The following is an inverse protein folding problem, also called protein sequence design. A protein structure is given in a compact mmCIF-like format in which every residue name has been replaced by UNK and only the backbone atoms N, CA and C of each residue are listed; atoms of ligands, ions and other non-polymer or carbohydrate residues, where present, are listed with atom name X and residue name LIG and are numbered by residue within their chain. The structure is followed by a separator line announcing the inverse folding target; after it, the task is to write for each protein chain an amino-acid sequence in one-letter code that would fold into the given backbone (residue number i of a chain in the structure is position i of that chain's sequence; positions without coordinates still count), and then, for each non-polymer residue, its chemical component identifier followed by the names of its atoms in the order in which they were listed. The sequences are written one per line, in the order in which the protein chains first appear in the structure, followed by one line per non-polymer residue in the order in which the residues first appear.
data_IF_105123313549
#
_entry.id   IF_105123313549
#
_cell.length_a   1.000
_cell.length_b   1.000
_cell.length_c   1.000
_cell.angle_alpha   90.00
_cell.angle_beta   90.00
_cell.angle_gamma   90.00
#
_symmetry.space_group_name_H-M   'P 1'
#
loop_
_entity.id
_entity.type
_entity.pdbx_description
1 polymer ?
#
# COMPACT_ATOMS: atom_id res chain seq x y z
N UNK A 1 24.03 17.79 -23.46
CA UNK A 1 23.64 16.00 -24.09
C UNK A 1 23.32 15.15 -22.92
N UNK A 2 23.38 15.10 -22.00
CA UNK A 2 23.21 14.61 -20.53
C UNK A 2 21.34 14.14 -20.77
N UNK A 3 20.15 14.28 -21.64
CA UNK A 3 19.40 14.62 -21.63
C UNK A 3 18.43 13.61 -22.61
N UNK A 4 19.36 13.42 -23.94
CA UNK A 4 19.13 12.61 -24.70
C UNK A 4 19.23 10.96 -24.67
N UNK A 5 19.86 10.89 -23.50
CA UNK A 5 20.52 9.45 -22.71
C UNK A 5 18.93 8.83 -22.00
N UNK A 6 18.35 9.64 -21.06
CA UNK A 6 17.52 9.51 -20.37
C UNK A 6 15.70 9.20 -20.88
N UNK A 7 15.80 9.85 -22.36
CA UNK A 7 14.42 9.57 -23.14
C UNK A 7 14.68 8.54 -23.64
N UNK A 8 15.48 8.26 -24.45
CA UNK A 8 16.19 6.48 -24.85
C UNK A 8 15.80 5.39 -24.07
N UNK A 9 16.23 5.32 -22.72
CA UNK A 9 16.19 4.50 -21.68
C UNK A 9 14.38 4.88 -21.07
N UNK A 10 13.72 5.30 -21.27
CA UNK A 10 12.63 5.45 -20.91
C UNK A 10 11.53 4.80 -22.32
N UNK A 11 11.91 5.28 -23.31
CA UNK A 11 11.44 4.31 -24.30
C UNK A 11 11.89 3.05 -24.24
N UNK A 12 12.61 2.51 -23.97
CA UNK A 12 13.06 1.12 -23.79
C UNK A 12 12.26 0.42 -23.35
N UNK A 13 11.95 0.71 -21.72
CA UNK A 13 11.35 0.34 -20.11
C UNK A 13 10.03 0.84 -20.60
N UNK A 14 9.11 1.20 -20.94
CA UNK A 14 8.17 1.02 -21.71
C UNK A 14 7.57 -0.05 -22.27
N UNK A 15 8.13 -0.57 -23.19
CA UNK A 15 8.00 -1.60 -24.21
C UNK A 15 8.32 -3.35 -23.69
N UNK A 16 9.03 -3.09 -22.74
CA UNK A 16 9.94 -4.45 -21.80
C UNK A 16 8.15 -5.12 -20.77
N UNK A 17 7.65 -4.03 -21.00
CA UNK A 17 6.37 -4.79 -19.67
C UNK A 17 5.23 -5.42 -20.06
N UNK A 18 4.79 -5.23 -21.38
CA UNK A 18 3.53 -5.57 -22.01
C UNK A 18 3.53 -6.71 -22.91
N UNK A 19 3.52 -7.98 -22.92
CA UNK A 19 3.41 -9.13 -23.51
C UNK A 19 5.13 -10.15 -23.85
N UNK A 20 4.59 -10.80 -24.69
CA UNK A 20 5.81 -12.48 -24.48
C UNK A 20 6.99 -12.32 -24.76
N UNK A 21 7.61 -11.17 -24.22
CA UNK A 21 9.21 -11.27 -24.94
C UNK A 21 9.89 -12.50 -24.06
N UNK A 22 9.45 -12.64 -22.51
CA UNK A 22 10.02 -13.69 -21.77
C UNK A 22 10.55 -15.02 -22.61
N UNK A 23 9.90 -15.71 -23.63
CA UNK A 23 10.23 -16.34 -24.40
C UNK A 23 10.40 -16.27 -25.23
N UNK A 24 11.25 -15.13 -26.33
CA UNK A 24 12.02 -14.66 -26.94
C UNK A 24 13.03 -14.46 -26.32
N UNK A 25 13.95 -14.17 -25.19
CA UNK A 25 14.63 -14.09 -24.99
C UNK A 25 15.23 -15.59 -24.40
N UNK A 26 14.11 -16.35 -23.81
CA UNK A 26 14.69 -17.70 -23.83
C UNK A 26 15.26 -18.72 -24.88
N UNK A 27 14.56 -18.77 -26.24
CA UNK A 27 14.96 -19.02 -27.64
C UNK A 27 16.38 -18.13 -27.40
N UNK A 28 16.55 -16.93 -27.67
CA UNK A 28 17.60 -16.53 -28.40
C UNK A 28 19.25 -16.14 -27.45
N UNK A 29 18.97 -17.13 -26.30
CA UNK A 29 19.78 -17.95 -25.12
C UNK A 29 19.71 -19.63 -25.16
N UNK A 30 19.38 -19.96 -26.46
CA UNK A 30 19.31 -21.32 -26.47
C UNK A 30 20.46 -22.08 -27.35
N UNK A 31 20.82 -20.71 -27.88
CA UNK A 31 21.68 -21.46 -29.14
C UNK A 31 23.57 -21.62 -27.81
N UNK A 32 23.59 -20.40 -26.73
CA UNK A 32 24.54 -20.39 -26.39
C UNK A 32 24.70 -21.39 -25.34
N UNK A 33 23.75 -21.83 -24.46
CA UNK A 33 23.57 -23.12 -24.03
C UNK A 33 24.39 -24.46 -24.36
N UNK A 34 23.76 -24.62 -25.82
CA UNK A 34 23.82 -25.56 -26.74
C UNK A 34 25.26 -25.84 -26.98
N UNK A 35 26.10 -24.84 -27.25
CA UNK A 35 27.14 -24.36 -28.39
C UNK A 35 28.20 -24.69 -26.86
N UNK A 36 28.24 -24.02 -25.29
CA UNK A 36 28.49 -24.84 -24.33
C UNK A 36 28.76 -25.98 -24.41
N UNK A 37 27.66 -26.93 -24.70
CA UNK A 37 28.08 -28.68 -24.79
C UNK A 37 28.68 -28.96 -25.09
N UNK A 38 28.94 -28.38 -26.72
CA UNK A 38 29.35 -29.40 -27.81
C UNK A 38 30.88 -29.46 -27.85
N UNK A 39 31.01 -28.17 -27.74
CA UNK A 39 33.22 -27.35 -27.88
C UNK A 39 33.55 -27.17 -26.30
N UNK A 40 32.99 -27.05 -25.03
CA UNK A 40 33.62 -26.38 -23.93
C UNK A 40 33.98 -27.91 -23.08
N UNK A 41 34.75 -28.74 -22.90
CA UNK A 41 35.08 -29.61 -21.93
C UNK A 41 35.02 -29.45 -20.96
N UNK A 42 33.86 -30.16 -20.36
CA UNK A 42 33.41 -29.93 -19.00
C UNK A 42 34.32 -29.33 -17.62
N UNK A 43 33.07 -27.99 -17.60
CA UNK A 43 33.15 -27.24 -16.42
C UNK A 43 32.77 -28.15 -15.71
N UNK A 44 33.43 -28.52 -14.05
CA UNK A 44 32.78 -28.34 -13.15
C UNK A 44 31.36 -27.91 -12.87
N UNK A 45 30.58 -28.97 -12.71
CA UNK A 45 29.35 -28.64 -12.43
C UNK A 45 29.19 -27.17 -11.03
N UNK A 46 28.56 -26.68 -10.81
CA UNK A 46 29.07 -25.50 -9.80
C UNK A 46 28.88 -25.87 -8.82
N UNK A 47 29.98 -25.83 -7.52
CA UNK A 47 29.61 -26.62 -6.65
C UNK A 47 27.91 -26.36 -5.78
N UNK A 48 27.96 -27.61 -5.38
CA UNK A 48 26.10 -27.77 -4.75
C UNK A 48 26.47 -27.40 -3.52
N UNK A 49 26.12 -25.96 -3.10
CA UNK A 49 25.95 -25.14 -2.45
C UNK A 49 26.60 -23.84 -2.43
N UNK A 50 25.70 -22.91 -2.06
CA UNK A 50 25.77 -21.33 -2.38
C UNK A 50 26.90 -21.23 -2.00
N UNK A 51 27.62 -20.31 -2.55
CA UNK A 51 28.87 -19.78 -2.74
C UNK A 51 28.62 -18.55 -1.69
N UNK A 52 29.90 -18.13 -1.00
CA UNK A 52 29.86 -17.01 0.01
C UNK A 52 29.03 -15.54 -0.20
N UNK A 53 29.16 -15.22 -1.92
CA UNK A 53 28.67 -14.75 -2.31
C UNK A 53 26.91 -14.94 -2.37
N UNK A 54 26.55 -16.03 -2.80
CA UNK A 54 25.04 -16.31 -2.81
C UNK A 54 24.36 -15.96 -1.71
N UNK A 55 25.20 -16.74 -0.11
CA UNK A 55 24.55 -16.52 0.69
C UNK A 55 24.11 -15.22 1.22
N UNK A 56 25.12 -14.43 1.01
CA UNK A 56 25.45 -12.63 1.58
C UNK A 56 23.84 -12.30 0.40
N UNK A 57 23.94 -12.25 -0.34
CA UNK A 57 22.56 -11.88 -1.56
C UNK A 57 21.67 -12.69 -0.80
N UNK A 58 21.31 -14.04 -0.46
CA UNK A 58 19.93 -14.53 -0.15
C UNK A 58 19.89 -13.66 1.26
N UNK A 59 20.55 -13.53 2.30
CA UNK A 59 20.52 -12.56 3.46
C UNK A 59 20.06 -11.46 3.33
N UNK A 60 21.08 -10.94 2.41
CA UNK A 60 20.13 -9.20 1.94
C UNK A 60 19.07 -9.13 1.66
N UNK A 61 18.44 -10.33 0.85
CA UNK A 61 16.82 -10.48 0.08
C UNK A 61 15.85 -10.60 1.52
N UNK A 62 16.31 -11.48 1.98
CA UNK A 62 15.40 -11.77 3.24
C UNK A 62 15.34 -10.77 4.26
N UNK A 63 16.32 -10.18 4.51
CA UNK A 63 16.58 -8.99 4.89
C UNK A 63 15.17 -7.87 4.79
N UNK A 64 15.43 -7.31 3.61
CA UNK A 64 14.26 -6.38 2.88
C UNK A 64 13.05 -7.22 2.76
N UNK A 65 13.26 -8.10 2.80
CA UNK A 65 11.74 -8.72 2.85
C UNK A 65 10.99 -8.40 4.40
N UNK A 66 11.90 -8.72 5.47
CA UNK A 66 11.04 -8.72 6.81
C UNK A 66 11.26 -7.41 7.17
N UNK A 67 11.84 -5.96 6.31
CA UNK A 67 11.63 -4.96 6.90
C UNK A 67 10.08 -4.29 6.12
N UNK A 68 10.11 -4.65 4.67
CA UNK A 68 8.98 -4.80 3.90
C UNK A 68 7.50 -5.45 4.44
N UNK A 69 7.67 -5.98 5.40
CA UNK A 69 6.55 -6.90 5.91
C UNK A 69 6.04 -5.91 7.44
N UNK A 70 7.18 -5.94 7.82
CA UNK A 70 6.74 -5.13 9.13
C UNK A 70 6.47 -3.71 8.91
N UNK A 71 6.90 -3.34 7.40
CA UNK A 71 6.27 -1.63 7.51
C UNK A 71 4.82 -2.12 6.68
N UNK A 72 4.59 -3.10 5.95
CA UNK A 72 2.74 -3.43 5.50
C UNK A 72 2.18 -3.58 6.74
N UNK A 73 2.69 -4.27 7.83
CA UNK A 73 1.96 -4.78 9.28
C UNK A 73 1.74 -3.43 9.91
N UNK A 74 2.45 -2.16 10.03
CA UNK A 74 2.40 -0.73 10.56
C UNK A 74 1.61 0.15 9.98
N UNK A 75 1.59 0.16 8.37
CA UNK A 75 0.88 0.78 7.98
C UNK A 75 -0.94 0.25 7.91
N UNK A 76 -0.98 -1.08 8.00
CA UNK A 76 -2.48 -1.48 8.07
C UNK A 76 -3.12 -1.43 10.26
N UNK A 77 -2.04 -1.66 10.47
CA UNK A 77 -2.78 -1.39 11.56
C UNK A 77 -2.84 0.37 12.08
N UNK A 78 -2.33 1.40 11.57
CA UNK A 78 -2.92 2.79 11.22
C UNK A 78 -3.67 3.16 10.68
N UNK A 79 -4.47 2.15 9.58
CA UNK A 79 -5.49 2.50 8.65
C UNK A 79 -6.82 1.48 9.55
N UNK A 80 -6.41 0.37 10.29
CA UNK A 80 -7.72 -0.05 11.16
C UNK A 80 -7.78 0.87 12.32
N UNK A 81 -6.50 1.32 12.90
CA UNK A 81 -6.78 2.35 13.66
C UNK A 81 -7.94 3.29 13.51
N UNK A 82 -7.93 4.18 12.20
CA UNK A 82 -7.82 5.13 11.85
C UNK A 82 -9.72 4.80 11.28
N UNK A 83 -9.99 3.73 11.06
CA UNK A 83 -11.11 3.48 11.02
C UNK A 83 -12.21 3.19 11.94
N UNK A 84 -11.54 2.77 13.02
CA UNK A 84 -11.78 1.97 14.30
C UNK A 84 -12.28 3.57 14.88
N UNK A 85 -11.44 4.32 15.15
CA UNK A 85 -11.78 5.89 15.80
C UNK A 85 -12.81 6.46 14.56
N UNK A 86 -12.68 5.95 13.50
CA UNK A 86 -14.17 7.10 13.16
C UNK A 86 -15.41 6.26 13.32
N UNK A 87 -15.61 5.17 13.08
CA UNK A 87 -16.46 4.23 13.95
C UNK A 87 -17.06 4.88 15.13
N UNK A 88 -15.97 4.91 16.27
CA UNK A 88 -16.45 5.40 17.51
C UNK A 88 -16.64 6.45 18.00
N UNK A 89 -16.30 7.45 16.80
CA UNK A 89 -16.37 9.41 17.28
C UNK A 89 -15.28 9.66 17.87
N UNK A 90 -14.23 9.14 18.67
CA UNK A 90 -12.86 9.45 19.32
C UNK A 90 -11.82 8.50 18.85
N UNK A 91 -10.60 9.00 19.43
CA UNK A 91 -9.18 8.33 18.98
C UNK A 91 -9.57 6.64 20.02
N UNK A 92 -9.48 5.48 19.12
CA UNK A 92 -9.50 4.75 19.48
C UNK A 92 -8.37 3.80 20.49
N UNK A 93 -8.24 3.21 21.47
CA UNK A 93 -7.13 2.82 22.12
C UNK A 93 -5.70 2.40 20.74
N UNK A 94 -4.70 2.84 21.19
CA UNK A 94 -3.48 2.33 19.81
C UNK A 94 -2.68 0.86 20.70
N UNK A 95 -2.53 0.34 19.71
CA UNK A 95 -1.50 -1.10 19.37
C UNK A 95 -0.48 -0.93 20.76
N UNK A 96 -0.11 -1.44 21.35
CA UNK A 96 1.34 -1.98 22.12
C UNK A 96 1.99 -2.31 21.54
N UNK A 97 2.17 -2.92 20.16
CA UNK A 97 3.43 -3.49 19.36
C UNK A 97 3.85 -2.16 18.58
N UNK A 98 3.51 -1.30 18.63
CA UNK A 98 3.45 -0.18 17.10
C UNK A 98 4.74 0.57 17.71
N UNK A 99 5.75 1.08 16.60
CA UNK A 99 6.86 1.64 16.69
C UNK A 99 6.34 3.30 17.79
N UNK A 100 7.32 3.70 18.94
CA UNK A 100 7.11 4.81 19.55
C UNK A 100 6.73 6.05 18.84
N UNK A 101 6.93 6.15 17.87
CA UNK A 101 6.94 7.61 17.05
C UNK A 101 5.43 7.40 16.33
N UNK A 102 5.08 6.81 15.98
CA UNK A 102 3.42 6.37 15.75
C UNK A 102 2.75 5.98 17.14
N UNK A 103 3.41 5.53 18.17
CA UNK A 103 1.85 5.76 19.11
C UNK A 103 1.49 7.04 19.69
N UNK A 104 2.94 8.51 19.65
CA UNK A 104 2.92 9.59 20.55
C UNK A 104 2.02 10.41 19.06
N UNK A 105 2.25 10.13 17.49
CA UNK A 105 1.34 10.47 16.64
C UNK A 105 0.12 10.11 16.51
N UNK A 106 -0.33 8.81 16.46
CA UNK A 106 -2.20 8.59 16.49
C UNK A 106 -3.39 9.05 16.89
N UNK A 107 -3.04 9.47 18.59
CA UNK A 107 -3.67 10.02 19.48
C UNK A 107 -4.23 11.39 19.26
N UNK A 108 -2.99 11.97 18.51
CA UNK A 108 -3.41 13.62 18.08
C UNK A 108 -3.51 14.02 16.91
N UNK A 109 -4.02 12.71 15.87
CA UNK A 109 -4.82 13.01 14.63
C UNK A 109 -5.91 13.43 14.93
N UNK A 110 -6.09 14.58 13.71
CA UNK A 110 -7.90 15.12 13.80
C UNK A 110 -8.72 13.72 12.84
N UNK A 111 -10.37 13.64 13.09
CA UNK A 111 -11.20 13.48 12.34
C UNK A 111 -11.07 13.51 11.02
N UNK A 112 -10.59 14.56 10.10
CA UNK A 112 -10.23 14.83 9.28
C UNK A 112 -9.24 14.15 8.24
N UNK A 113 -7.94 14.13 9.17
CA UNK A 113 -6.84 13.45 8.85
C UNK A 113 -7.27 12.12 9.07
N UNK A 114 -7.85 11.25 9.98
CA UNK A 114 -8.19 10.10 9.80
C UNK A 114 -9.11 9.44 8.56
N UNK A 115 -10.08 10.46 8.51
CA UNK A 115 -10.26 10.56 6.78
C UNK A 115 -9.77 10.44 5.59
N UNK A 116 -9.13 11.20 5.38
CA UNK A 116 -7.82 11.17 4.69
C UNK A 116 -7.13 10.14 4.18
N UNK A 117 -6.33 9.64 5.98
CA UNK A 117 -5.71 8.45 5.73
C UNK A 117 -6.78 6.90 5.57
N UNK A 118 -7.86 7.04 5.31
CA UNK A 118 -8.42 5.62 5.32
C UNK A 118 -8.82 5.96 3.54
N UNK A 119 -9.08 7.08 3.05
CA UNK A 119 -8.90 7.47 1.84
C UNK A 119 -7.68 7.00 0.57
N UNK A 120 -6.19 7.08 1.31
CA UNK A 120 -5.24 7.01 1.05
C UNK A 120 -5.05 5.65 0.87
N UNK A 121 -4.24 5.35 -0.50
CA UNK A 121 -3.51 4.05 -0.85
C UNK A 121 -2.17 3.06 0.78
N UNK A 122 -2.35 2.28 0.51
CA UNK A 122 -1.49 1.50 1.41
C UNK A 122 0.08 1.87 1.20
N UNK A 123 0.04 1.98 0.54
CA UNK A 123 1.83 1.89 0.05
C UNK A 123 1.88 3.75 0.33
N UNK A 124 1.36 4.77 0.12
CA UNK A 124 1.31 5.92 0.36
C UNK A 124 1.52 6.42 1.98
N UNK A 125 0.34 5.52 2.77
CA UNK A 125 0.56 5.53 4.07
C UNK A 125 1.79 4.90 4.76
N UNK A 126 2.23 3.64 4.36
CA UNK A 126 3.56 3.21 4.58
C UNK A 126 4.56 4.36 4.46
N UNK A 127 4.49 5.06 3.12
CA UNK A 127 6.27 5.68 2.98
C UNK A 127 5.69 6.82 3.88
N UNK A 128 4.35 7.32 4.15
CA UNK A 128 4.36 8.45 4.98
C UNK A 128 4.71 8.27 6.89
N UNK A 129 4.16 6.96 6.94
CA UNK A 129 4.99 6.53 8.34
C UNK A 129 6.47 6.48 8.15
N UNK A 130 7.59 6.20 7.92
CA UNK A 130 8.68 6.36 7.18
C UNK A 130 9.04 7.56 6.69
N UNK A 131 8.24 8.38 6.76
CA UNK A 131 9.01 9.96 6.78
C UNK A 131 9.48 10.09 5.21
N UNK A 132 9.03 8.87 4.30
CA UNK A 132 9.64 9.58 2.73
C UNK A 132 8.56 10.77 2.00
N UNK A 133 7.53 10.34 2.28
CA UNK A 133 6.50 10.82 1.39
C UNK A 133 5.73 11.89 2.56
N UNK A 134 5.00 13.12 2.05
CA UNK A 134 4.15 13.77 3.20
C UNK A 134 3.00 13.63 2.59
N UNK A 135 1.79 13.20 3.37
CA UNK A 135 0.73 12.66 2.67
C UNK A 135 0.18 13.94 2.62
N UNK A 136 -0.36 14.81 2.04
CA UNK A 136 -1.75 15.92 1.95
C UNK A 136 -2.87 15.12 2.63
N UNK A 137 -3.06 16.41 3.58
CA UNK A 137 -3.88 16.68 4.48
C UNK A 137 -3.70 15.67 5.93
N UNK A 138 -2.41 15.08 5.84
CA UNK A 138 -2.05 14.57 7.35
C UNK A 138 -0.81 15.27 8.09
N UNK A 139 -0.86 15.78 9.62
CA UNK A 139 0.27 15.92 9.37
C UNK A 139 1.36 14.70 9.80
N UNK A 140 2.84 15.27 9.47
CA UNK A 140 3.70 14.54 10.01
C UNK A 140 3.98 13.42 10.72
N UNK A 141 4.33 12.45 10.67
CA UNK A 141 4.62 11.61 11.68
C UNK A 141 5.89 12.11 12.69
N UNK A 142 5.35 12.73 13.86
CA UNK A 142 5.62 13.43 14.78
C UNK A 142 5.11 13.14 16.10
N UNK A 143 5.45 13.55 17.60
CA UNK A 143 4.99 13.36 18.52
C UNK A 143 3.84 14.43 18.36
N UNK A 144 2.26 14.02 18.60
CA UNK A 144 1.54 15.20 18.56
C UNK A 144 0.51 15.00 20.45
N UNK A 145 -0.03 16.26 20.37
CA UNK A 145 -0.85 16.06 21.63
C UNK A 145 -2.02 15.46 21.31
N UNK A 146 -2.57 14.43 22.41
CA UNK A 146 -3.95 13.63 22.40
C UNK A 146 -4.87 15.05 21.97
N UNK A 147 -5.47 15.54 20.82
CA UNK A 147 -6.59 15.59 20.57
C UNK A 147 -7.89 15.18 21.05
N UNK A 148 -8.65 16.07 21.49
CA UNK A 148 -9.95 15.43 21.82
C UNK A 148 -11.09 15.22 20.60
N UNK A 149 -12.00 14.90 20.13
CA UNK A 149 -12.41 14.59 18.84
C UNK A 149 -14.08 15.75 19.55
N UNK A 150 -14.35 16.44 18.49
CA UNK A 150 -15.23 16.73 18.75
C UNK A 150 -16.65 15.83 18.31
N UNK A 151 -17.66 16.03 18.96
CA UNK A 151 -19.02 14.64 18.75
C UNK A 151 -19.18 15.36 17.74
N UNK A 152 -19.41 14.32 16.95
CA UNK A 152 -20.51 15.02 15.56
C UNK A 152 -21.93 15.26 16.21
N UNK A 153 -22.30 16.68 15.34
CA UNK A 153 -23.47 17.32 15.40
C UNK A 153 -24.77 16.07 14.86
N UNK A 154 -25.50 15.84 15.88
CA UNK A 154 -26.94 14.97 16.03
C UNK A 154 -27.63 15.04 15.25
N UNK A 155 -27.80 16.85 14.55
CA UNK A 155 -28.36 16.95 13.44
C UNK A 155 -27.94 18.03 12.61
N UNK A 156 -27.37 17.46 11.45
CA UNK A 156 -27.32 18.50 10.06
C UNK A 156 -28.68 18.99 9.33
N UNK A 157 -28.86 20.11 9.19
CA UNK A 157 -29.43 20.61 8.31
C UNK A 157 -29.14 19.74 6.98
N UNK A 158 -30.40 19.48 6.08
CA UNK A 158 -30.50 19.26 5.34
C UNK A 158 -30.36 19.97 4.03
N UNK A 159 -29.27 20.02 3.07
CA UNK A 159 -29.23 20.68 1.70
C UNK A 159 -30.18 21.29 1.56
N UNK A 160 -30.48 22.52 1.04
CA UNK A 160 -31.59 23.34 0.40
C UNK A 160 -31.96 22.30 -1.02
N UNK A 161 -32.84 21.69 -0.75
CA UNK A 161 -33.67 20.99 -2.21
C UNK A 161 -33.56 20.02 -1.98
N UNK A 162 -32.91 18.92 -1.23
CA UNK A 162 -32.87 17.64 -0.47
C UNK A 162 -34.30 16.79 -0.12
N UNK A 163 -34.63 17.72 0.75
CA UNK A 163 -36.04 17.59 1.19
C UNK A 163 -37.36 17.84 -0.22
N UNK A 164 -37.00 18.62 -1.22
CA UNK A 164 -38.13 18.15 -2.06
C UNK A 164 -37.61 16.97 -3.25
N UNK A 165 -36.17 16.92 -2.95
CA UNK A 165 -35.91 15.31 -3.63
C UNK A 165 -36.70 14.29 -3.08
N UNK A 166 -36.73 13.87 -1.87
CA UNK A 166 -36.89 12.77 -0.96
C UNK A 166 -38.42 12.55 -1.13
N UNK A 167 -38.92 14.02 -0.72
CA UNK A 167 -40.57 14.17 -1.26
C UNK A 167 -41.36 14.05 -2.55
N UNK A 168 -40.44 13.92 -3.58
CA UNK A 168 -41.20 13.74 -4.88
C UNK A 168 -40.60 12.12 -5.31
N UNK A 169 -39.95 11.32 -4.34
CA UNK A 169 -39.73 10.01 -4.77
C UNK A 169 -40.72 9.32 -4.56
N UNK A 170 -41.78 8.92 -5.41
CA UNK A 170 -43.32 8.10 -5.40
C UNK A 170 -42.96 6.37 -4.09
N UNK A 171 -43.75 6.62 -3.60
CA UNK A 171 -43.66 5.45 -2.84
C UNK A 171 -43.28 4.45 -2.77
N UNK A 172 -42.42 3.37 -2.79
CA UNK A 172 -41.78 2.21 -3.55
C UNK A 172 -42.49 1.24 -2.67
N UNK A 173 -43.24 0.51 -3.63
CA UNK A 173 -44.21 -0.37 -2.74
C UNK A 173 -43.07 -1.81 -2.09
N UNK A 174 -43.25 -1.68 -0.90
CA UNK A 174 -43.02 -3.03 0.13
C UNK A 174 -43.34 -4.04 -0.49
N UNK A 175 -42.74 -4.53 -1.38
CA UNK A 175 -43.08 -6.24 -1.83
C UNK A 175 -43.19 -7.30 -0.59
N UNK A 176 -44.07 -7.30 0.45
CA UNK A 176 -44.39 -7.74 1.44
C UNK A 176 -44.57 -9.35 1.04
N UNK A 177 -43.63 -10.47 1.10
CA UNK A 177 -43.37 -11.65 0.80
C UNK A 177 -44.05 -12.31 1.56
N UNK A 178 -45.48 -12.58 1.09
CA UNK A 178 -46.34 -13.07 2.20
C UNK A 178 -45.43 -14.89 1.82
N UNK A 179 -45.26 -15.23 2.95
CA UNK A 179 -44.91 -16.58 3.17
C UNK A 179 -46.22 -17.28 3.27
N UNK A 180 -46.40 -18.32 2.31
CA UNK A 180 -47.03 -19.35 2.16
C UNK A 180 -47.08 -20.16 3.30
N UNK A 181 -47.84 -20.88 4.29
CA UNK A 181 -47.94 -21.67 5.09
C UNK A 181 -48.25 -22.86 4.44
#
# INVERSE_FOLDING_TARGET
MLRSIFSAIKSALGRLFGGPFAFLWELVLMPARLADRVIGGGVPAPPIGDGPNARALKDAIASEVSMATNHDKVSRAVLTWAADSILADRPAPVPLWLPRDVKSWLPGLSRTECETLISSDKPAISAHVRNIYQLKGVRRVQPLQAETWPPVPLYVEPTPGFAHYAASLPPRPIKTRRRAA
#
